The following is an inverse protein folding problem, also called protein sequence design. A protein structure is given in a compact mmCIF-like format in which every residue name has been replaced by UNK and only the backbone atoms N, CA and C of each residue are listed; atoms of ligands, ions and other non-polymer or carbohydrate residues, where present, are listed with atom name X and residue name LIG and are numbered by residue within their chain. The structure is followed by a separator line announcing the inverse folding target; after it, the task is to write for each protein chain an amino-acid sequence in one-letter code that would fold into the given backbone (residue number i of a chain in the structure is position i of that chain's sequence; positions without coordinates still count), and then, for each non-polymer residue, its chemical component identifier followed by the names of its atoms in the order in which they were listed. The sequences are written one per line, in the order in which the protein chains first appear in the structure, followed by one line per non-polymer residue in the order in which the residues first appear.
data_IF_603843087801
#
_entry.id   IF_603843087801
#
_cell.length_a   1.000
_cell.length_b   1.000
_cell.length_c   1.000
_cell.angle_alpha   90.00
_cell.angle_beta   90.00
_cell.angle_gamma   90.00
#
_symmetry.space_group_name_H-M   'P 1'
#
loop_
_entity.id
_entity.type
_entity.pdbx_description
1 polymer ?
#
# COMPACT_ATOMS: atom_id res chain seq x y z
N UNK A 1 5.45 -4.09 1.00
CA UNK A 1 5.26 -3.14 -0.04
C UNK A 1 5.46 -3.23 -1.71
N UNK A 2 4.70 -4.60 -2.03
CA UNK A 2 4.66 -5.29 -3.23
C UNK A 2 3.26 -4.95 -3.75
N UNK A 3 3.24 -4.65 -5.21
CA UNK A 3 2.26 -4.44 -6.00
C UNK A 3 1.95 -5.82 -6.38
N UNK A 4 0.20 -6.08 -6.46
CA UNK A 4 -0.37 -7.22 -6.13
C UNK A 4 -0.41 -7.53 -8.61
N UNK A 5 -0.37 -6.51 -8.63
CA UNK A 5 -0.71 -6.79 -10.69
C UNK A 5 0.84 -7.46 -10.84
N UNK A 6 1.81 -7.35 -10.81
CA UNK A 6 3.58 -8.01 -11.05
C UNK A 6 4.39 -8.06 -10.35
N UNK A 7 4.32 -7.93 -8.80
CA UNK A 7 5.43 -8.12 -7.96
C UNK A 7 6.24 -6.89 -7.93
N UNK A 8 6.00 -5.95 -8.25
CA UNK A 8 6.67 -3.96 -8.34
C UNK A 8 6.54 -3.93 -7.04
N UNK A 9 7.72 -3.01 -6.88
CA UNK A 9 7.80 -2.04 -5.44
C UNK A 9 6.69 -0.84 -5.51
N UNK A 10 6.29 -0.68 -4.42
CA UNK A 10 5.16 0.35 -3.91
C UNK A 10 6.06 1.45 -3.64
N UNK A 11 6.53 1.06 -2.71
CA UNK A 11 7.68 2.27 -1.99
C UNK A 11 8.32 3.15 -3.19
N UNK A 12 8.21 5.03 -3.01
CA UNK A 12 8.93 5.49 -3.75
C UNK A 12 7.95 6.00 -5.12
N UNK A 13 6.86 5.52 -4.95
CA UNK A 13 5.27 5.91 -5.84
C UNK A 13 4.92 6.84 -4.94
N UNK A 14 4.22 8.07 -5.92
CA UNK A 14 3.41 9.11 -5.80
C UNK A 14 2.59 8.78 -4.86
N UNK A 15 2.11 9.97 -3.59
CA UNK A 15 0.58 9.52 -3.68
C UNK A 15 -0.27 10.54 -4.16
N UNK A 16 -1.14 10.03 -4.36
CA UNK A 16 -2.52 11.20 -4.97
C UNK A 16 -3.33 11.27 -4.09
N UNK A 17 -3.76 12.04 -3.19
CA UNK A 17 -5.34 11.88 -2.37
C UNK A 17 -4.55 11.30 -1.30
N UNK A 18 -5.09 9.64 -1.00
CA UNK A 18 -5.52 9.11 -0.73
C UNK A 18 -5.11 7.46 -1.25
N UNK A 19 -4.64 7.42 -2.05
CA UNK A 19 -4.08 6.62 -3.01
C UNK A 19 -2.52 6.26 -2.96
N UNK A 20 -1.96 5.32 -3.21
CA UNK A 20 -0.32 5.08 -3.82
C UNK A 20 -0.31 4.61 -5.43
N UNK A 21 0.19 5.38 -5.83
CA UNK A 21 0.76 4.86 -7.44
C UNK A 21 1.85 4.06 -7.22
N UNK A 22 1.75 2.67 -8.10
CA UNK A 22 2.70 1.96 -8.41
C UNK A 22 3.65 2.79 -9.13
N UNK A 23 4.70 3.13 -9.40
CA UNK A 23 5.82 3.56 -10.31
C UNK A 23 6.34 2.78 -11.07
N UNK A 24 5.88 1.33 -11.65
CA UNK A 24 5.91 0.72 -12.94
C UNK A 24 5.17 0.89 -13.84
N UNK A 25 3.90 0.84 -13.38
CA UNK A 25 2.62 0.81 -14.34
C UNK A 25 1.57 1.46 -14.15
N UNK A 26 1.20 2.16 -12.67
CA UNK A 26 0.25 3.21 -12.95
C UNK A 26 -0.85 2.38 -11.79
N UNK A 27 -0.82 1.05 -11.37
CA UNK A 27 -1.96 0.81 -10.44
C UNK A 27 -1.86 1.57 -9.00
N UNK A 28 -3.25 1.33 -8.54
CA UNK A 28 -3.11 2.71 -7.90
C UNK A 28 -4.62 1.36 -6.37
N UNK A 29 -3.81 2.10 -5.32
CA UNK A 29 -4.25 1.27 -4.25
C UNK A 29 -4.70 2.38 -2.85
N UNK A 30 -5.87 2.04 -2.31
CA UNK A 30 -6.14 3.21 -1.24
C UNK A 30 -5.32 2.89 0.21
N UNK A 31 -4.79 3.76 0.18
CA UNK A 31 -3.70 3.76 1.63
C UNK A 31 -4.39 3.60 2.86
N UNK A 32 -5.96 3.34 3.26
CA UNK A 32 -6.55 3.01 4.65
C UNK A 32 -7.19 1.62 4.12
N UNK A 33 -7.43 1.22 3.00
CA UNK A 33 -8.19 -0.13 3.27
C UNK A 33 -7.21 -1.12 2.25
N UNK A 34 -6.27 -0.83 0.95
CA UNK A 34 -5.43 -1.66 0.40
C UNK A 34 -6.21 -2.36 -0.57
N UNK A 35 -7.30 -1.82 -0.57
CA UNK A 35 -8.01 -1.92 -2.30
C UNK A 35 -7.33 -1.63 -3.76
N UNK A 36 -7.36 -2.19 -4.53
CA UNK A 36 -7.09 -1.57 -5.79
C UNK A 36 -8.13 -1.00 -6.39
N UNK A 37 -8.03 0.44 -6.62
CA UNK A 37 -8.65 1.02 -7.45
C UNK A 37 -8.32 1.85 -8.60
N UNK A 38 -7.28 1.32 -9.34
CA UNK A 38 -7.05 1.67 -10.64
C UNK A 38 -6.45 0.27 -11.00
N UNK A 39 -6.76 -0.08 -12.82
CA UNK A 39 -6.13 -0.89 -13.19
C UNK A 39 -4.11 -0.53 -13.39
N UNK A 40 -3.51 -1.22 -13.80
CA UNK A 40 -3.44 -3.19 -14.14
C UNK A 40 -3.77 -4.00 -12.85
N UNK A 41 -3.93 -3.20 -11.52
CA UNK A 41 -3.96 -4.18 -10.66
C UNK A 41 -5.57 -4.34 -10.34
N UNK A 42 -5.94 -5.58 -9.40
CA UNK A 42 -7.47 -6.13 -9.11
C UNK A 42 -7.31 -6.76 -7.80
N UNK A 43 -6.43 -6.95 -7.13
CA UNK A 43 -6.39 -7.81 -5.85
C UNK A 43 -5.83 -6.39 -5.17
N UNK A 44 -6.16 -6.53 -3.78
CA UNK A 44 -5.52 -5.45 -2.54
C UNK A 44 -4.92 -6.16 -2.58
N UNK A 45 -3.71 -5.07 -1.72
CA UNK A 45 -2.39 -5.02 -1.34
C UNK A 45 -2.77 -5.39 0.60
N UNK A 46 -1.91 -5.43 0.80
CA UNK A 46 -2.13 -5.92 2.80
C UNK A 46 -1.59 -4.95 3.17
N UNK A 47 -3.00 -4.20 4.26
CA UNK A 47 -2.43 -2.99 5.38
C UNK A 47 -1.93 -3.33 6.55
N UNK A 48 -1.10 -2.91 7.01
CA UNK A 48 -0.92 -2.95 8.50
C UNK A 48 -1.34 -1.91 9.26
N UNK A 49 -1.48 -3.08 10.32
CA UNK A 49 -2.25 -1.57 11.26
C UNK A 49 -0.93 -0.71 11.87
N UNK A 50 -1.02 1.08 11.90
CA UNK A 50 -0.41 2.00 12.11
C UNK A 50 -1.03 2.54 13.92
N UNK A 51 0.12 2.85 14.59
CA UNK A 51 0.38 3.88 15.79
C UNK A 51 1.09 4.28 16.04
N UNK A 52 0.93 5.82 15.91
CA UNK A 52 2.11 7.03 16.68
C UNK A 52 1.83 7.20 17.90
N UNK A 53 2.96 7.20 18.63
CA UNK A 53 3.20 7.44 20.69
C UNK A 53 4.47 7.80 20.43
N UNK A 54 5.03 8.84 21.02
CA UNK A 54 6.03 9.40 21.84
C UNK A 54 6.36 9.79 20.48
N UNK A 55 6.15 10.24 19.43
CA UNK A 55 6.94 10.79 18.32
C UNK A 55 7.34 9.88 17.66
N UNK A 56 6.69 8.86 17.36
CA UNK A 56 6.87 7.13 16.73
C UNK A 56 6.10 6.63 16.12
N UNK A 57 6.40 5.84 15.15
CA UNK A 57 5.33 5.40 14.31
C UNK A 57 5.85 3.59 14.65
N UNK A 58 4.93 3.26 14.91
CA UNK A 58 4.75 1.33 14.69
C UNK A 58 3.88 0.86 13.76
N UNK A 59 3.88 0.29 13.22
CA UNK A 59 3.22 -1.07 12.13
C UNK A 59 3.82 -2.26 13.10
N UNK A 60 2.24 -3.20 13.04
CA UNK A 60 2.15 -4.71 12.73
C UNK A 60 2.26 -5.27 11.66
N UNK A 61 3.27 -5.99 11.54
CA UNK A 61 3.15 -7.60 10.84
C UNK A 61 2.03 -8.41 11.14
N UNK A 62 0.65 -8.30 10.92
CA UNK A 62 0.22 -9.59 11.26
C UNK A 62 -0.33 -10.36 10.41
N UNK A 63 0.69 -10.40 9.58
CA UNK A 63 1.03 -11.93 8.83
C UNK A 63 1.41 -13.07 9.12
N UNK A 64 1.69 -13.08 10.56
CA UNK A 64 2.88 -13.56 11.02
C UNK A 64 2.25 -14.52 12.33
N UNK A 65 1.07 -13.93 12.50
CA UNK A 65 0.66 -14.25 13.85
C UNK A 65 0.27 -15.33 13.81
#
# INVERSE_FOLDING_TARGET
DVCTHDGGCLAGGDIEGREVVCPRHGARFDLLTGEATAPPAYEPVHVFPVKVEGGRVYVRDDRWD
#
